data_IF_776103175920
#
_entry.id   IF_776103175920
#
_cell.length_a   1.000
_cell.length_b   1.000
_cell.length_c   1.000
_cell.angle_alpha   90.00
_cell.angle_beta   90.00
_cell.angle_gamma   90.00
#
_symmetry.space_group_name_H-M   'P 1'
#
loop_
_entity.id
_entity.type
_entity.pdbx_description
1 polymer ?
#
# COMPACT_ATOMS: atom_id res chain seq x y z
N UNK A 1 6.01 -6.42 -0.46
CA UNK A 1 5.21 -6.65 -1.32
C UNK A 1 5.07 -7.82 -1.10
N UNK A 2 5.51 -9.18 -1.23
CA UNK A 2 5.01 -10.57 -1.44
C UNK A 2 4.37 -10.78 0.36
N UNK A 3 4.64 -10.55 1.14
CA UNK A 3 3.93 -10.66 2.51
C UNK A 3 2.44 -10.33 1.75
N UNK A 4 2.29 -9.03 1.64
CA UNK A 4 1.19 -8.32 1.33
C UNK A 4 0.18 -9.16 0.18
N UNK A 5 0.99 -9.65 -0.83
CA UNK A 5 0.25 -10.21 -1.82
C UNK A 5 -0.82 -11.82 -1.28
N UNK A 6 0.11 -12.14 -0.18
CA UNK A 6 0.11 -12.89 0.14
C UNK A 6 -1.19 -13.05 1.77
N UNK A 7 -1.27 -12.16 2.37
CA UNK A 7 -2.11 -11.84 3.62
C UNK A 7 -3.26 -11.04 3.32
N UNK A 8 -3.29 -10.00 1.93
CA UNK A 8 -4.47 -9.46 1.40
C UNK A 8 -4.48 -10.74 0.09
N UNK A 9 -4.33 -11.62 -0.19
CA UNK A 9 -4.53 -12.66 -1.04
C UNK A 9 -4.89 -11.47 -2.92
N UNK A 10 -3.87 -11.06 -2.99
CA UNK A 10 -3.90 -10.15 -4.13
C UNK A 10 -3.34 -11.09 -5.52
N UNK A 11 -4.30 -11.01 -5.92
CA UNK A 11 -4.10 -12.30 -7.17
C UNK A 11 -3.38 -11.43 -8.01
N UNK A 12 -3.23 -10.19 -8.75
CA UNK A 12 -2.37 -9.85 -9.39
C UNK A 12 -0.51 -9.48 -8.88
N UNK A 13 -0.62 -9.42 -7.71
CA UNK A 13 0.68 -9.46 -7.52
C UNK A 13 0.75 -11.09 -7.20
N UNK A 14 0.07 -11.85 -6.89
CA UNK A 14 0.54 -13.08 -6.66
C UNK A 14 1.00 -13.65 -8.25
N UNK A 15 -0.09 -13.23 -9.02
CA UNK A 15 0.97 -14.01 -10.49
C UNK A 15 2.17 -13.29 -10.88
N UNK A 16 2.14 -11.94 -10.68
CA UNK A 16 3.69 -11.17 -11.13
C UNK A 16 4.56 -12.07 -9.99
N UNK A 17 4.45 -12.43 -9.54
CA UNK A 17 5.57 -12.97 -8.66
C UNK A 17 5.73 -14.47 -9.14
N UNK A 18 4.26 -15.12 -9.46
CA UNK A 18 4.75 -16.52 -10.06
C UNK A 18 5.55 -16.39 -11.10
N UNK A 19 5.17 -15.35 -12.42
CA UNK A 19 6.04 -15.12 -13.76
C UNK A 19 7.05 -14.60 -13.79
N UNK A 20 7.73 -14.22 -11.99
CA UNK A 20 8.70 -13.56 -12.17
C UNK A 20 8.78 -12.43 -13.02
N UNK A 21 7.84 -11.48 -12.98
CA UNK A 21 6.96 -10.27 -13.34
C UNK A 21 7.79 -9.14 -12.47
N UNK A 22 8.69 -7.80 -12.63
CA UNK A 22 8.86 -7.03 -11.67
C UNK A 22 7.63 -5.95 -11.26
N UNK A 23 7.35 -6.10 -10.33
CA UNK A 23 5.67 -5.51 -9.59
C UNK A 23 6.16 -4.33 -9.97
N UNK A 24 7.56 -3.13 -9.96
CA UNK A 24 7.19 -2.03 -9.78
C UNK A 24 7.69 -1.39 -11.49
N UNK A 25 7.65 -2.19 -12.36
CA UNK A 25 8.10 -1.94 -13.56
C UNK A 25 6.56 -2.16 -13.88
N UNK A 26 5.45 -2.82 -13.59
CA UNK A 26 4.10 -3.40 -13.82
C UNK A 26 3.56 -2.39 -13.63
N UNK A 27 3.58 -2.03 -11.97
CA UNK A 27 2.78 -0.54 -11.85
C UNK A 27 2.95 0.80 -12.14
N UNK A 28 4.27 0.75 -13.00
CA UNK A 28 4.92 1.98 -13.63
C UNK A 28 4.09 1.57 -14.99
N UNK A 29 4.27 0.86 -15.73
CA UNK A 29 3.60 0.34 -17.12
C UNK A 29 1.98 1.02 -16.83
N UNK A 30 0.80 0.82 -15.70
CA UNK A 30 -0.16 0.98 -15.85
C UNK A 30 -0.79 2.17 -15.26
N UNK A 31 0.01 2.75 -13.91
CA UNK A 31 -0.11 3.99 -13.64
C UNK A 31 0.37 5.05 -14.92
N UNK A 32 1.04 5.04 -15.48
CA UNK A 32 1.96 5.96 -15.92
C UNK A 32 1.35 5.98 -17.94
N UNK A 33 0.87 4.71 -17.88
CA UNK A 33 -0.11 4.40 -19.43
C UNK A 33 1.11 4.29 -20.12
N UNK A 34 1.61 3.44 -20.26
CA UNK A 34 3.19 2.83 -21.03
C UNK A 34 3.16 1.81 -20.93
N UNK A 35 4.01 1.04 -22.41
CA UNK A 35 4.18 0.07 -22.04
C UNK A 35 5.50 -0.64 -21.29
N UNK A 36 5.00 -1.87 -20.75
CA UNK A 36 6.33 -2.37 -20.24
C UNK A 36 7.73 -2.12 -20.44
N UNK A 37 7.59 -2.02 -21.68
CA UNK A 37 8.81 -2.35 -22.34
C UNK A 37 9.77 -0.96 -22.50
N UNK A 38 8.65 -0.03 -22.15
CA UNK A 38 8.74 1.40 -22.20
C UNK A 38 9.43 2.15 -20.82
N UNK A 39 9.14 1.50 -20.06
CA UNK A 39 9.13 1.71 -18.57
C UNK A 39 10.66 1.84 -18.32
N UNK A 40 11.25 3.49 -18.34
CA UNK A 40 12.89 3.19 -17.50
C UNK A 40 13.09 3.47 -16.35
N UNK A 41 14.48 3.22 -15.78
CA UNK A 41 14.22 3.42 -13.92
C UNK A 41 13.82 4.21 -13.13
N UNK A 42 13.60 5.71 -14.15
CA UNK A 42 13.09 6.95 -13.24
C UNK A 42 11.54 6.29 -13.13
N UNK A 43 10.54 6.15 -14.54
CA UNK A 43 9.24 5.60 -13.83
C UNK A 43 8.89 4.64 -13.24
N UNK A 44 10.26 3.18 -12.84
CA UNK A 44 10.12 2.47 -11.83
C UNK A 44 10.70 2.67 -10.46
N UNK A 45 11.25 3.54 -10.30
CA UNK A 45 11.69 4.48 -9.49
C UNK A 45 10.00 5.10 -8.60
N UNK A 46 9.21 5.97 -9.69
CA UNK A 46 8.30 6.79 -8.95
C UNK A 46 7.33 5.51 -8.45
N UNK A 47 7.23 4.34 -9.37
CA UNK A 47 6.19 3.08 -9.19
C UNK A 47 6.70 2.56 -7.82
N UNK A 48 7.87 2.07 -7.60
CA UNK A 48 8.47 1.45 -6.15
C UNK A 48 7.89 2.47 -5.39
N UNK A 49 7.89 3.93 -5.36
CA UNK A 49 8.25 4.77 -4.20
C UNK A 49 6.47 5.43 -3.87
N UNK A 50 5.50 5.04 -5.10
CA UNK A 50 4.16 4.77 -4.63
C UNK A 50 3.01 3.14 -3.91
N UNK A 51 4.07 2.25 -4.78
CA UNK A 51 3.90 0.77 -4.12
C UNK A 51 4.22 1.21 -2.38
N UNK A 52 5.18 1.41 -2.38
CA UNK A 52 5.75 1.59 -0.52
C UNK A 52 4.75 2.30 -0.13
N UNK A 53 5.10 3.74 -0.82
CA UNK A 53 4.46 5.19 -0.03
C UNK A 53 2.73 4.78 0.23
N UNK A 54 1.64 4.26 -0.64
CA UNK A 54 0.79 3.67 -0.58
C UNK A 54 -0.04 2.88 0.55
N UNK A 55 0.97 1.42 0.78
CA UNK A 55 1.41 0.76 1.83
C UNK A 55 1.25 1.62 3.20
N UNK A 56 2.19 1.61 3.24
CA UNK A 56 2.67 2.71 4.30
C UNK A 56 1.83 4.31 4.63
N UNK A 57 0.49 3.86 4.26
CA UNK A 57 -0.65 4.82 4.70
C UNK A 57 -0.18 6.89 4.17
N UNK A 58 0.84 6.90 2.53
CA UNK A 58 1.18 8.42 2.28
C UNK A 58 0.11 8.54 1.83
N UNK A 59 -0.03 10.10 2.23
CA UNK A 59 -1.20 10.99 2.13
C UNK A 59 -0.81 11.65 0.11
N UNK A 60 -1.71 11.71 -0.28
CA UNK A 60 -1.67 12.58 -1.88
C UNK A 60 -0.79 13.23 -1.87
N UNK A 61 -0.90 14.42 -0.71
CA UNK A 61 0.27 15.58 -0.19
C UNK A 61 1.63 15.22 -0.08
N UNK A 62 1.77 14.31 0.98
CA UNK A 62 2.79 13.62 0.66
C UNK A 62 3.80 12.77 -0.45
N UNK A 63 2.14 12.69 -1.21
CA UNK A 63 2.62 11.66 -2.11
C UNK A 63 3.83 12.35 -3.16
N UNK A 64 2.47 13.99 -3.37
CA UNK A 64 3.16 15.05 -4.37
C UNK A 64 4.05 15.77 -3.92
N UNK A 65 4.46 15.66 -2.96
CA UNK A 65 5.93 16.11 -1.98
C UNK A 65 6.99 15.15 -2.83
N UNK A 66 7.02 13.84 -2.25
CA UNK A 66 7.63 13.35 -2.63
C UNK A 66 8.16 12.83 -4.02
N UNK A 67 7.13 13.07 -5.28
CA UNK A 67 6.86 12.71 -6.98
C UNK A 67 7.15 13.99 -7.42
N UNK A 68 7.23 14.84 -6.97
CA UNK A 68 7.19 16.43 -7.60
C UNK A 68 6.14 16.33 -8.35
N UNK A 69 5.10 16.22 -7.74
CA UNK A 69 3.88 16.58 -8.87
C UNK A 69 2.06 17.35 -8.27
N UNK A 70 1.30 17.33 -8.90
CA UNK A 70 0.24 17.86 -8.28
C UNK A 70 -0.32 17.34 -7.33
N UNK A 71 -0.91 17.88 -6.05
CA UNK A 71 -1.87 17.04 -5.28
C UNK A 71 -2.87 16.32 -5.77
N UNK A 72 -3.65 16.95 -6.87
CA UNK A 72 -4.50 16.24 -7.35
C UNK A 72 -4.09 15.36 -8.19
N UNK A 73 -3.08 15.22 -9.11
CA UNK A 73 -1.88 13.71 -10.00
C UNK A 73 -2.14 12.68 -8.94
N UNK A 74 -1.49 13.00 -7.57
CA UNK A 74 -0.90 11.83 -6.23
C UNK A 74 -2.32 11.39 -6.36
N UNK A 75 -3.21 12.10 -6.34
CA UNK A 75 -4.89 11.66 -5.68
C UNK A 75 -5.35 10.37 -6.80
N UNK A 76 -4.86 10.87 -7.72
CA UNK A 76 -5.39 10.08 -8.96
C UNK A 76 -4.78 8.52 -9.09
N UNK A 77 -3.37 8.52 -8.73
CA UNK A 77 -2.50 7.71 -8.65
C UNK A 77 -2.79 6.15 -7.51
N UNK A 78 -3.03 7.30 -6.42
CA UNK A 78 -4.09 6.16 -5.25
C UNK A 78 -5.19 5.74 -5.46
N UNK A 79 -5.84 6.44 -6.21
CA UNK A 79 -7.19 6.05 -6.98
C UNK A 79 -7.02 5.11 -7.96
N UNK A 80 -6.04 5.29 -8.52
CA UNK A 80 -5.92 4.18 -9.88
C UNK A 80 -5.19 2.68 -8.65
N UNK A 81 -4.56 3.34 -8.08
CA UNK A 81 -3.99 2.14 -7.68
C UNK A 81 -4.73 0.96 -6.76
N UNK A 82 -5.26 1.42 -6.06
CA UNK A 82 -6.47 0.60 -5.28
C UNK A 82 -7.82 0.12 -6.28
N UNK A 83 -7.92 0.76 -7.68
CA UNK A 83 -8.85 0.52 -8.14
C UNK A 83 -8.37 -0.89 -9.18
N UNK A 84 -7.18 -1.20 -9.33
CA UNK A 84 -6.35 -2.02 -9.60
C UNK A 84 -6.27 -2.86 -8.25
N UNK A 85 -5.44 -2.94 -7.52
CA UNK A 85 -5.72 -3.57 -6.45
C UNK A 85 -7.07 -3.64 -4.86
N UNK A 86 -7.80 -3.73 -5.57
CA UNK A 86 -9.21 -3.38 -4.38
C UNK A 86 -8.71 -4.45 -3.39
N UNK A 87 -8.00 -5.22 -3.53
CA UNK A 87 -8.01 -6.34 -2.23
C UNK A 87 -6.60 -5.80 -0.78
N UNK A 88 -5.65 -4.75 -1.75
CA UNK A 88 -5.26 -4.30 -0.42
C UNK A 88 -5.96 -2.89 0.11
N UNK A 89 -6.70 -1.96 -0.84
CA UNK A 89 -7.93 -1.38 0.20
C UNK A 89 -8.71 -2.29 0.98
N UNK A 90 -9.45 -3.42 0.82
CA UNK A 90 -10.42 -3.70 1.46
C UNK A 90 -9.69 -4.39 3.12
N UNK A 91 -8.19 -4.96 2.91
CA UNK A 91 -7.02 -5.46 3.77
C UNK A 91 -6.61 -4.28 4.72
N UNK A 92 -6.55 -3.06 4.12
CA UNK A 92 -6.10 -2.42 5.16
C UNK A 92 -7.28 -1.64 5.79
N UNK A 93 -9.12 -1.75 5.27
CA UNK A 93 -10.14 -1.37 5.89
C UNK A 93 -10.12 -2.44 7.28
N UNK A 94 -9.92 -3.25 6.87
CA UNK A 94 -10.69 -4.68 7.31
C UNK A 94 -9.76 -4.43 8.68
N UNK A 95 -8.43 -4.46 8.58
CA UNK A 95 -6.92 -4.53 9.42
C UNK A 95 -7.57 -3.73 10.79
N UNK A 96 -7.94 -2.51 10.24
CA UNK A 96 -8.20 -1.12 10.89
C UNK A 96 -9.51 -1.54 11.32
N UNK A 97 -10.22 -2.13 11.46
CA UNK A 97 -11.71 -1.85 11.76
C UNK A 97 -11.38 -2.92 12.94
N UNK A 98 -10.70 -4.41 12.98
CA UNK A 98 -10.20 -5.13 13.56
C UNK A 98 -9.77 -4.62 14.69
N UNK A 99 -8.72 -4.03 14.55
CA UNK A 99 -7.57 -3.38 15.33
C UNK A 99 -8.59 -2.35 16.22
N UNK A 100 -9.51 -1.47 15.67
CA UNK A 100 -10.07 -0.75 16.67
C UNK A 100 -11.35 -1.54 17.04
N UNK A 101 -11.42 -2.59 17.09
CA UNK A 101 -12.42 -3.71 18.04
C UNK A 101 -11.53 -4.28 19.00
N UNK A 102 -10.04 -4.64 18.58
CA UNK A 102 -9.65 -5.70 19.55
C UNK A 102 -8.29 -5.18 20.48
N UNK A 103 -7.93 -3.79 19.95
CA UNK A 103 -7.01 -3.11 20.24
C UNK A 103 -5.09 -4.00 20.35
N UNK A 104 -5.26 -4.37 18.82
CA UNK A 104 -4.21 -5.42 18.63
C UNK A 104 -4.35 -6.01 17.36
N UNK A 105 -3.47 -6.02 16.57
CA UNK A 105 -3.26 -7.00 15.23
C UNK A 105 -2.46 -8.33 15.38
N UNK A 106 -2.33 -9.20 14.20
CA UNK A 106 -1.54 -10.12 14.72
C UNK A 106 -0.47 -10.48 13.75
N UNK A 107 0.37 -11.01 13.56
CA UNK A 107 1.62 -11.10 12.87
C UNK A 107 0.88 -12.92 12.05
N UNK A 108 1.74 -13.13 10.92
CA UNK A 108 1.33 -14.26 9.89
C UNK A 108 1.75 -15.50 10.66
N UNK A 109 2.57 -15.54 12.17
CA UNK A 109 3.07 -15.97 13.42
C UNK A 109 2.29 -16.13 14.22
N UNK A 110 1.01 -15.37 14.40
CA UNK A 110 0.37 -15.06 15.37
C UNK A 110 0.96 -14.36 17.10
N UNK A 111 1.90 -13.56 16.53
CA UNK A 111 2.10 -12.17 17.29
C UNK A 111 1.48 -11.17 17.17
N UNK A 112 1.30 -11.11 18.51
CA UNK A 112 0.24 -10.03 19.02
C UNK A 112 0.98 -8.58 18.81
N UNK A 113 0.56 -7.68 18.14
CA UNK A 113 0.94 -6.23 18.64
C UNK A 113 -0.03 -5.37 18.72
N UNK A 114 0.02 -4.58 20.60
CA UNK A 114 -0.82 -4.13 20.97
C UNK A 114 -0.45 -2.53 19.87
N UNK A 115 -2.28 -2.15 20.22
CA UNK A 115 -2.51 -0.70 19.19
C UNK A 115 -3.14 0.17 20.29
N UNK A 116 -2.91 0.96 21.62
CA UNK A 116 -3.70 1.29 22.66
C UNK A 116 -4.39 2.83 21.97
N UNK A 117 -3.74 3.33 20.86
CA UNK A 117 -3.96 4.51 20.26
C UNK A 117 -4.92 4.63 19.48
N UNK A 118 -5.31 3.31 18.80
CA UNK A 118 -6.15 2.87 18.42
C UNK A 118 -7.62 3.33 18.25
N UNK A 119 -8.28 4.26 17.00
CA UNK A 119 -9.48 4.38 17.04
C UNK A 119 -9.41 6.71 17.57
N UNK A 120 -8.14 6.94 18.30
CA UNK A 120 -8.04 8.09 18.88
C UNK A 120 -7.90 8.63 17.37
N UNK A 121 -9.04 9.84 17.51
CA UNK A 121 -8.48 11.05 16.70
C UNK A 121 -7.81 11.80 16.23
N UNK A 122 -7.40 12.57 15.28
CA UNK A 122 -6.19 12.81 14.99
C UNK A 122 -4.88 12.41 14.66
N UNK A 123 -3.77 12.89 14.58
CA UNK A 123 -2.54 12.26 14.17
C UNK A 123 -2.15 10.88 14.78
N UNK A 124 -2.05 10.95 16.08
CA UNK A 124 -1.62 9.84 16.80
C UNK A 124 -2.38 8.72 16.33
N UNK A 125 -3.91 8.87 16.27
CA UNK A 125 -4.88 7.44 15.42
C UNK A 125 -4.66 7.52 14.43
N UNK A 126 -4.38 8.43 13.11
CA UNK A 126 -3.96 8.11 12.06
C UNK A 126 -2.62 7.19 12.19
N UNK A 127 -1.56 7.82 13.30
CA UNK A 127 0.05 6.83 13.26
C UNK A 127 -0.74 5.41 13.63
N UNK A 128 -1.15 5.16 14.76
CA UNK A 128 -1.80 3.75 15.01
C UNK A 128 -2.43 3.51 13.84
N UNK A 129 -3.37 3.70 13.13
CA UNK A 129 -4.09 3.13 11.81
C UNK A 129 -2.77 2.52 10.79
N UNK A 130 -1.88 2.84 10.12
CA UNK A 130 -0.56 3.15 9.67
C UNK A 130 0.15 1.76 10.31
N UNK A 131 0.22 1.90 11.43
CA UNK A 131 1.27 1.07 12.23
C UNK A 131 0.11 -0.53 12.38
N UNK A 132 -1.20 -0.45 12.30
CA UNK A 132 -2.05 -2.10 12.15
C UNK A 132 -1.89 -2.51 10.93
N UNK A 133 -1.43 -1.17 9.99
CA UNK A 133 -1.72 -1.74 8.72
C UNK A 133 -0.60 -2.68 8.23
N UNK A 134 0.53 -1.93 9.05
CA UNK A 134 2.52 -2.31 8.23
C UNK A 134 2.55 -3.62 9.19
N UNK A 135 2.52 -3.64 10.76
CA UNK A 135 2.84 -4.77 11.45
C UNK A 135 2.72 -5.98 11.25
N UNK A 136 1.73 -6.42 10.32
CA UNK A 136 1.38 -7.47 9.72
C UNK A 136 2.20 -8.09 8.87
N UNK A 137 2.75 -7.36 8.22
CA UNK A 137 3.49 -7.21 6.75
C UNK A 137 4.93 -7.11 7.16
N UNK A 138 5.73 -6.58 8.44
CA UNK A 138 6.61 -6.55 8.55
C UNK A 138 7.40 -7.41 9.06
#
# INVERSE_FOLDING_TARGET
MRLLAHIADVKGLKNAFKNNIDIHSSTASQIFKVNLEDVDASLRRKAKAINFGIIYGISAFGLSKNLKITRTEAQEFIDDYFRQFPEIRDYMNTTVETAKKTGFVTTLFNRKIHLPNIGTKGPIGGFAERAAINAPIQ
#
